data_IF_834393727897
#
_entry.id   IF_834393727897
#
_cell.length_a   1.000
_cell.length_b   1.000
_cell.length_c   1.000
_cell.angle_alpha   90.00
_cell.angle_beta   90.00
_cell.angle_gamma   90.00
#
_symmetry.space_group_name_H-M   'P 1'
#
loop_
_entity.id
_entity.type
_entity.pdbx_description
1 polymer ?
#
# COMPACT_ATOMS: atom_id res chain seq x y z
N UNK A 1 -21.47 81.14 -22.51
CA UNK A 1 -20.07 81.15 -23.38
C UNK A 1 -19.20 80.49 -22.02
N UNK A 2 -19.04 78.72 -22.01
CA UNK A 2 -18.23 78.35 -22.98
C UNK A 2 -16.83 78.48 -23.24
N UNK A 3 -15.74 77.74 -23.10
CA UNK A 3 -15.56 76.25 -22.95
C UNK A 3 -14.38 76.04 -22.22
N UNK A 4 -13.69 75.20 -21.78
CA UNK A 4 -14.70 73.55 -21.08
C UNK A 4 -13.85 72.78 -20.22
N UNK A 5 -14.33 72.12 -18.99
CA UNK A 5 -13.71 71.15 -18.67
C UNK A 5 -13.06 69.71 -19.11
N UNK A 6 -11.71 69.42 -19.38
CA UNK A 6 -11.18 68.44 -20.22
C UNK A 6 -11.17 67.37 -19.02
N UNK A 7 -12.16 66.67 -18.49
CA UNK A 7 -11.82 65.35 -17.67
C UNK A 7 -10.88 64.59 -18.48
N UNK A 8 -10.07 63.86 -18.47
CA UNK A 8 -9.82 62.67 -18.82
C UNK A 8 -9.76 61.41 -18.26
N UNK A 9 -10.70 61.09 -19.17
CA UNK A 9 -11.52 59.69 -18.61
C UNK A 9 -10.45 58.51 -18.61
N UNK A 10 -9.77 58.08 -18.13
CA UNK A 10 -9.00 56.90 -18.32
C UNK A 10 -9.78 55.57 -18.27
N UNK A 11 -10.32 55.30 -19.22
CA UNK A 11 -11.31 54.24 -20.12
C UNK A 11 -10.13 52.92 -19.77
N UNK A 12 -11.01 52.20 -18.42
CA UNK A 12 -10.39 51.04 -18.11
C UNK A 12 -11.08 50.13 -19.15
N UNK A 13 -9.75 49.75 -19.96
CA UNK A 13 -9.84 48.41 -21.04
C UNK A 13 -9.89 47.27 -19.96
N UNK A 14 -11.35 46.27 -19.79
CA UNK A 14 -11.64 45.60 -18.85
C UNK A 14 -10.92 44.13 -19.87
N UNK A 15 -9.73 43.81 -20.02
CA UNK A 15 -9.18 42.52 -20.49
C UNK A 15 -9.45 42.15 -20.01
N UNK A 16 -10.46 41.12 -20.68
CA UNK A 16 -11.41 39.80 -20.40
C UNK A 16 -10.19 38.66 -20.50
N UNK A 17 -8.91 38.68 -19.67
CA UNK A 17 -7.98 37.59 -19.85
C UNK A 17 -8.91 36.15 -19.61
N UNK A 18 -9.54 35.66 -20.38
CA UNK A 18 -9.99 34.05 -20.92
C UNK A 18 -8.69 33.28 -19.82
N UNK A 19 -9.51 33.09 -18.65
CA UNK A 19 -8.27 32.06 -17.59
C UNK A 19 -9.00 30.71 -18.41
N UNK A 20 -7.64 30.42 -18.87
CA UNK A 20 -7.37 29.35 -19.58
C UNK A 20 -7.36 28.67 -18.96
N UNK A 21 -8.45 27.60 -18.20
CA UNK A 21 -8.20 26.92 -17.33
C UNK A 21 -7.29 25.65 -17.61
N UNK A 22 -5.90 25.58 -16.78
CA UNK A 22 -4.78 25.04 -16.65
C UNK A 22 -5.21 23.68 -16.42
N UNK A 23 -5.26 23.13 -17.55
CA UNK A 23 -4.91 21.69 -17.15
C UNK A 23 -3.94 21.23 -15.81
N UNK A 24 -4.37 20.94 -14.96
CA UNK A 24 -3.24 20.54 -13.39
C UNK A 24 -2.19 19.78 -14.24
N UNK A 25 -0.76 20.89 -14.21
CA UNK A 25 0.64 19.58 -14.61
C UNK A 25 1.06 19.28 -13.88
N UNK A 26 0.64 17.66 -13.01
CA UNK A 26 0.82 17.02 -12.38
C UNK A 26 2.52 17.05 -12.18
N UNK A 27 3.15 17.33 -11.08
CA UNK A 27 4.60 17.71 -11.31
C UNK A 27 5.33 16.08 -10.84
N UNK A 28 5.62 15.24 -11.87
CA UNK A 28 5.87 14.20 -11.65
C UNK A 28 7.80 14.42 -11.74
N UNK A 29 7.68 14.36 -10.26
CA UNK A 29 9.50 14.58 -9.75
C UNK A 29 9.87 12.77 -10.01
N UNK A 30 11.22 12.95 -11.35
CA UNK A 30 11.84 11.73 -11.67
C UNK A 30 12.65 11.34 -10.33
N UNK A 31 12.98 12.09 -9.39
CA UNK A 31 14.20 11.61 -8.37
C UNK A 31 13.06 10.33 -7.26
N UNK A 32 11.77 10.91 -7.03
CA UNK A 32 10.66 10.28 -6.06
C UNK A 32 10.26 9.51 -6.40
N UNK A 33 10.04 9.35 -7.70
CA UNK A 33 9.45 7.96 -9.06
C UNK A 33 11.00 6.93 -8.72
N UNK A 34 11.91 7.56 -9.10
CA UNK A 34 13.41 6.54 -8.97
C UNK A 34 13.76 5.66 -7.38
N UNK A 35 13.18 7.07 -6.58
CA UNK A 35 13.37 6.43 -5.19
C UNK A 35 12.20 5.17 -4.46
N UNK A 36 11.10 5.39 -5.29
CA UNK A 36 10.23 4.81 -4.87
C UNK A 36 10.20 3.36 -5.80
N UNK A 37 10.56 3.08 -6.70
CA UNK A 37 10.80 2.25 -7.18
C UNK A 37 12.32 1.63 -6.95
N UNK A 38 13.26 1.73 -6.49
CA UNK A 38 14.75 1.26 -5.63
C UNK A 38 14.04 1.05 -3.85
N UNK A 39 12.88 1.35 -3.30
CA UNK A 39 12.78 0.99 -2.09
C UNK A 39 12.04 -0.30 -2.47
N UNK A 40 11.19 -0.01 -3.34
CA UNK A 40 9.84 -0.80 -3.72
C UNK A 40 10.89 -2.47 -3.81
N UNK A 41 11.85 -2.66 -4.64
CA UNK A 41 13.18 -3.46 -4.92
C UNK A 41 13.80 -3.80 -3.71
N UNK A 42 13.95 -2.89 -2.43
CA UNK A 42 14.65 -2.95 -1.53
C UNK A 42 13.76 -4.24 -0.69
N UNK A 43 12.40 -3.70 -0.75
CA UNK A 43 11.15 -4.19 0.88
C UNK A 43 11.06 -5.25 0.20
N UNK A 44 10.80 -5.81 -1.12
CA UNK A 44 10.59 -7.08 -2.59
C UNK A 44 11.49 -8.34 -1.39
N UNK A 45 13.19 -7.37 -1.70
CA UNK A 45 14.45 -8.25 -1.24
C UNK A 45 14.51 -8.96 0.07
N UNK A 46 13.25 -8.21 1.05
CA UNK A 46 13.13 -8.88 2.15
C UNK A 46 12.71 -9.67 3.20
N UNK A 47 11.65 -10.05 1.48
CA UNK A 47 11.45 -11.57 1.43
C UNK A 47 11.89 -12.68 1.23
N UNK A 48 13.02 -12.95 0.22
CA UNK A 48 14.00 -14.15 0.06
C UNK A 48 15.16 -14.07 1.15
N UNK A 49 15.26 -12.74 1.66
CA UNK A 49 16.39 -13.03 2.77
C UNK A 49 15.44 -13.55 3.85
N UNK A 50 14.37 -12.82 4.16
CA UNK A 50 13.73 -13.45 5.54
C UNK A 50 13.21 -14.95 4.98
N UNK A 51 13.15 -15.32 3.78
CA UNK A 51 13.16 -17.32 3.92
C UNK A 51 14.61 -17.62 4.22
N UNK A 52 15.72 -17.20 3.73
CA UNK A 52 17.20 -17.84 4.54
C UNK A 52 16.87 -17.29 5.81
N UNK A 53 17.08 -16.65 6.37
CA UNK A 53 16.81 -16.47 7.80
C UNK A 53 15.91 -16.98 8.71
N UNK A 54 14.75 -17.70 8.35
CA UNK A 54 14.27 -18.56 9.04
C UNK A 54 14.06 -20.24 8.79
N UNK A 55 14.67 -20.61 7.30
CA UNK A 55 15.65 -21.35 7.08
C UNK A 55 16.79 -21.79 7.90
N UNK A 56 17.12 -21.19 8.27
CA UNK A 56 18.57 -21.26 9.52
C UNK A 56 18.62 -21.20 10.57
N UNK A 57 17.33 -21.17 11.06
CA UNK A 57 16.62 -21.27 12.45
C UNK A 57 15.50 -22.48 12.48
N UNK A 58 15.22 -23.19 11.46
CA UNK A 58 14.40 -24.55 11.69
C UNK A 58 15.67 -25.87 11.38
N UNK A 59 14.76 -26.87 12.03
CA UNK A 59 15.69 -28.30 11.69
C UNK A 59 15.44 -28.45 10.06
N UNK A 60 17.10 -28.98 9.73
CA UNK A 60 17.37 -29.16 8.23
C UNK A 60 16.48 -30.02 7.18
N UNK A 61 15.94 -30.36 8.45
CA UNK A 61 14.73 -31.40 7.16
C UNK A 61 13.63 -30.60 6.35
N UNK A 62 13.46 -29.24 7.17
CA UNK A 62 12.51 -28.28 6.67
C UNK A 62 12.65 -27.37 5.84
N UNK A 63 13.96 -27.08 5.82
CA UNK A 63 15.28 -26.12 5.51
C UNK A 63 13.77 -25.72 3.50
N UNK A 64 13.90 -26.84 3.00
CA UNK A 64 13.78 -26.42 1.58
C UNK A 64 12.08 -26.21 1.36
N UNK A 65 11.38 -26.55 2.41
CA UNK A 65 10.00 -26.31 2.98
C UNK A 65 10.06 -24.90 3.16
N UNK A 66 10.64 -24.04 3.76
CA UNK A 66 10.28 -22.83 4.85
C UNK A 66 10.81 -22.03 3.09
N UNK A 67 12.18 -22.36 2.18
CA UNK A 67 12.02 -21.37 1.51
C UNK A 67 10.72 -21.57 0.17
N UNK A 68 9.98 -22.83 -0.19
CA UNK A 68 9.06 -22.56 -0.87
C UNK A 68 8.02 -21.99 -0.48
N UNK A 69 7.63 -22.19 1.03
CA UNK A 69 5.99 -21.36 1.58
C UNK A 69 6.85 -19.41 1.70
N UNK A 70 7.91 -19.37 1.76
CA UNK A 70 7.62 -18.12 1.28
C UNK A 70 8.15 -17.40 0.21
N UNK A 71 8.67 -18.15 -0.89
CA UNK A 71 8.15 -17.34 -2.07
C UNK A 71 7.01 -17.90 -2.83
N UNK A 72 5.99 -19.27 -2.34
CA UNK A 72 4.48 -19.23 -2.30
C UNK A 72 3.77 -18.00 -1.95
N UNK A 73 4.15 -17.21 -0.95
CA UNK A 73 3.79 -16.55 -0.22
C UNK A 73 3.89 -15.16 -1.24
N UNK A 74 5.03 -14.61 -1.69
CA UNK A 74 5.33 -13.73 -2.77
C UNK A 74 4.48 -13.93 -3.65
N UNK A 75 4.28 -14.91 -4.71
CA UNK A 75 3.32 -15.28 -5.94
C UNK A 75 1.61 -15.18 -4.95
N UNK A 76 1.33 -15.56 -4.40
CA UNK A 76 -0.04 -16.05 -3.54
C UNK A 76 -0.59 -14.02 -3.26
N UNK A 77 0.57 -13.90 -2.21
CA UNK A 77 0.01 -12.54 -2.28
C UNK A 77 -0.09 -11.30 -2.86
N UNK A 78 0.74 -11.62 -3.79
CA UNK A 78 0.92 -10.41 -5.02
C UNK A 78 -0.30 -10.30 -6.15
N UNK A 79 -1.11 -11.81 -5.93
CA UNK A 79 -2.03 -12.13 -6.75
C UNK A 79 -3.22 -11.57 -6.50
N UNK A 80 -3.38 -11.24 -4.71
CA UNK A 80 -4.20 -11.23 -3.59
C UNK A 80 -4.33 -9.44 -3.80
N UNK A 81 -3.29 -8.76 -3.71
CA UNK A 81 -3.00 -7.64 -3.38
C UNK A 81 -3.75 -7.10 -5.11
N UNK A 82 -3.46 -7.51 -5.33
CA UNK A 82 -3.69 -6.42 -6.95
C UNK A 82 -5.08 -6.45 -7.24
N UNK A 83 -5.88 -7.87 -6.97
CA UNK A 83 -7.01 -8.26 -6.73
C UNK A 83 -8.16 -7.73 -6.30
N UNK A 84 -7.71 -7.62 -4.83
CA UNK A 84 -8.37 -6.80 -3.88
C UNK A 84 -7.71 -6.26 -2.70
N UNK A 85 -6.48 -6.24 -2.07
CA UNK A 85 -5.80 -5.71 -1.20
C UNK A 85 -5.40 -4.44 -1.70
N UNK A 86 -4.95 -3.63 -2.63
CA UNK A 86 -4.71 -2.48 -2.71
C UNK A 86 -6.40 -1.71 -2.58
N UNK A 87 -7.12 -2.20 -3.56
CA UNK A 87 -8.45 -1.23 -3.08
C UNK A 87 -9.23 -1.36 -2.04
N UNK A 88 -8.97 -2.14 -1.09
CA UNK A 88 -9.27 -2.08 0.22
C UNK A 88 -8.49 -1.53 1.02
N UNK A 89 -7.19 -2.07 1.23
CA UNK A 89 -6.49 -0.66 1.94
C UNK A 89 -6.53 0.83 1.39
N UNK A 90 -6.42 0.80 0.60
CA UNK A 90 -6.56 2.15 -0.05
C UNK A 90 -7.16 3.37 -1.08
N UNK A 91 -8.17 2.38 -1.62
CA UNK A 91 -9.10 2.71 -2.73
C UNK A 91 -10.20 3.80 -2.38
N UNK A 92 -10.90 4.40 -2.69
CA UNK A 92 -11.82 5.49 -2.18
C UNK A 92 -12.62 4.61 -1.42
N UNK A 93 -12.63 5.92 -0.06
CA UNK A 93 -12.98 4.08 1.07
C UNK A 93 -14.57 4.91 1.41
N UNK A 94 -15.18 3.63 2.03
CA UNK A 94 -16.55 3.70 2.08
C UNK A 94 -17.17 4.09 3.74
N UNK A 95 -15.93 3.86 4.60
CA UNK A 95 -16.45 4.32 6.24
C UNK A 95 -14.57 4.52 6.62
N UNK A 96 -14.70 4.78 7.57
CA UNK A 96 -13.85 5.03 8.59
C UNK A 96 -12.80 3.51 9.24
N UNK A 97 -13.81 2.76 9.19
CA UNK A 97 -13.16 1.16 9.50
C UNK A 97 -13.41 0.13 8.16
N UNK A 98 -13.79 0.35 6.79
CA UNK A 98 -13.93 -0.39 5.86
C UNK A 98 -13.32 0.69 4.49
N UNK A 99 -12.40 -0.03 3.73
CA UNK A 99 -12.24 0.82 2.65
C UNK A 99 -12.79 -0.07 1.37
N UNK A 100 -12.47 0.49 0.21
CA UNK A 100 -13.56 -0.37 -0.87
C UNK A 100 -12.90 -1.14 -2.08
N UNK A 101 -14.05 -1.93 -2.48
CA UNK A 101 -13.63 -3.27 -3.46
C UNK A 101 -13.99 -2.42 -4.75
N UNK A 102 -14.28 -0.96 -5.01
CA UNK A 102 -14.31 -0.38 -6.18
C UNK A 102 -13.32 -0.33 -7.15
N UNK A 103 -11.77 0.03 -6.79
CA UNK A 103 -10.80 -0.12 -7.71
C UNK A 103 -10.20 -1.39 -7.40
N UNK A 104 -10.81 -2.90 -7.33
CA UNK A 104 -10.36 -4.42 -7.29
C UNK A 104 -9.69 -4.42 -8.92
N UNK A 105 -8.88 -5.36 -8.71
CA UNK A 105 -8.18 -5.56 -10.27
C UNK A 105 -7.07 -4.49 -10.43
N UNK A 106 -6.68 -3.60 -9.65
CA UNK A 106 -6.08 -2.16 -10.02
C UNK A 106 -6.69 -1.52 -11.40
N UNK A 107 -8.17 -1.68 -11.25
CA UNK A 107 -9.21 -0.94 -12.23
C UNK A 107 -8.83 0.88 -12.32
N UNK A 108 -7.89 1.04 -11.31
CA UNK A 108 -8.02 2.40 -11.52
C UNK A 108 -7.06 2.64 -12.93
N UNK A 109 -7.02 3.96 -13.97
CA UNK A 109 -6.41 4.30 -14.63
C UNK A 109 -4.77 4.20 -13.87
N UNK A 110 -4.15 3.73 -14.28
CA UNK A 110 -2.18 3.63 -14.22
C UNK A 110 -1.53 4.80 -13.63
N UNK A 111 -2.32 5.95 -14.29
CA UNK A 111 -1.67 7.44 -14.77
C UNK A 111 -2.18 8.02 -13.33
N UNK A 112 -3.29 7.48 -12.51
CA UNK A 112 -4.11 8.21 -11.44
C UNK A 112 -3.32 8.67 -10.45
N UNK A 113 -3.13 9.72 -10.04
CA UNK A 113 -2.48 10.60 -9.37
C UNK A 113 -3.88 10.89 -8.18
N UNK A 114 -3.04 10.64 -6.73
CA UNK A 114 -3.69 10.63 -5.21
C UNK A 114 -2.83 12.06 -4.78
N UNK A 115 -3.47 13.36 -4.79
CA UNK A 115 -2.74 14.19 -3.41
C UNK A 115 -2.33 13.73 -2.00
N UNK A 116 -3.16 12.20 -1.72
CA UNK A 116 -2.86 12.00 -0.19
C UNK A 116 -1.73 10.86 -0.20
N UNK A 117 -1.32 9.84 -0.89
CA UNK A 117 -0.74 9.09 -0.95
C UNK A 117 0.82 9.22 -1.80
N UNK A 118 0.13 9.33 -3.21
CA UNK A 118 1.31 9.79 -4.36
C UNK A 118 1.35 10.91 -4.95
N UNK A 119 1.85 12.43 -3.92
CA UNK A 119 1.24 13.73 -4.61
C UNK A 119 2.73 14.06 -6.45
N UNK A 120 3.88 13.58 -6.13
CA UNK A 120 4.68 13.56 -6.99
C UNK A 120 4.65 12.00 -7.81
N UNK A 121 4.18 11.04 -7.49
CA UNK A 121 4.43 9.85 -8.50
C UNK A 121 3.65 9.12 -8.77
N UNK A 122 3.07 7.96 -9.69
CA UNK A 122 1.96 7.65 -9.97
C UNK A 122 1.40 6.34 -9.06
N UNK A 123 -0.19 6.61 -8.57
CA UNK A 123 -0.79 5.49 -7.63
C UNK A 123 -0.06 4.03 -8.13
N UNK A 124 -0.30 3.80 -8.99
CA UNK A 124 0.57 2.22 -9.50
C UNK A 124 2.36 1.59 -8.91
N UNK A 125 2.69 3.22 -8.38
CA UNK A 125 4.23 3.04 -8.00
C UNK A 125 3.97 3.03 -6.54
N UNK A 126 2.77 3.48 -6.09
CA UNK A 126 2.29 3.31 -4.53
C UNK A 126 1.62 2.28 -4.18
N UNK A 127 1.38 1.37 -5.24
CA UNK A 127 0.75 0.25 -4.93
C UNK A 127 1.16 -1.06 -4.82
N UNK A 128 2.59 -0.85 -5.85
CA UNK A 128 3.81 -1.67 -5.89
C UNK A 128 4.54 -1.97 -4.94
N UNK A 129 4.93 -0.78 -4.26
CA UNK A 129 5.50 -0.30 -2.66
C UNK A 129 5.04 -1.04 -1.42
N UNK A 130 3.17 -0.28 -1.76
CA UNK A 130 2.57 -1.27 -0.49
C UNK A 130 2.83 -3.08 -0.53
N UNK A 131 1.98 -3.18 -1.99
CA UNK A 131 2.32 -4.78 -1.95
C UNK A 131 2.88 -5.42 -1.26
N UNK A 132 4.58 -4.98 -1.72
CA UNK A 132 5.73 -5.58 -0.19
C UNK A 132 5.48 -5.80 0.60
N UNK A 133 4.88 -4.95 1.30
CA UNK A 133 4.47 -5.20 2.82
C UNK A 133 3.47 -6.06 2.95
N UNK A 134 2.59 -5.86 2.28
CA UNK A 134 1.67 -7.48 2.23
C UNK A 134 2.22 -8.79 2.21
N UNK A 135 3.03 -8.44 1.51
CA UNK A 135 3.90 -9.97 0.66
C UNK A 135 4.85 -10.48 2.34
N UNK A 136 5.29 -9.67 2.40
CA UNK A 136 6.54 -9.60 3.95
C UNK A 136 5.84 -9.92 4.95
N UNK A 137 4.52 -9.20 5.68
CA UNK A 137 3.77 -9.60 6.63
C UNK A 137 3.31 -10.90 6.48
N UNK A 138 2.85 -11.44 5.70
CA UNK A 138 2.58 -12.86 5.52
C UNK A 138 3.64 -13.36 5.56
N UNK A 139 4.60 -13.61 4.64
CA UNK A 139 5.95 -14.44 5.20
C UNK A 139 6.87 -14.43 6.36
N UNK A 140 6.43 -13.58 6.92
CA UNK A 140 6.92 -13.07 8.95
C UNK A 140 5.80 -14.76 9.05
N UNK A 141 4.51 -14.49 9.40
CA UNK A 141 3.62 -15.77 9.88
C UNK A 141 4.15 -17.19 9.28
N UNK A 142 4.68 -17.36 8.14
CA UNK A 142 5.00 -18.48 8.00
C UNK A 142 6.34 -18.90 8.68
N UNK A 143 7.50 -18.75 9.38
CA UNK A 143 8.39 -18.94 9.65
C UNK A 143 8.07 -20.00 11.49
N UNK A 144 6.76 -19.50 12.21
CA UNK A 144 6.07 -19.53 13.01
C UNK A 144 5.39 -21.23 13.09
N UNK A 145 5.13 -21.68 11.78
CA UNK A 145 4.57 -22.88 11.21
C UNK A 145 4.82 -23.80 10.54
N UNK A 146 6.33 -23.39 10.00
CA UNK A 146 6.66 -24.67 9.32
C UNK A 146 7.07 -25.53 9.69
N UNK A 147 6.79 -26.94 8.96
CA UNK A 147 6.92 -28.01 8.95
C UNK A 147 5.90 -28.71 9.73
N UNK A 148 4.65 -27.80 10.02
CA UNK A 148 3.50 -28.17 10.59
C UNK A 148 2.18 -27.73 10.25
N UNK A 149 2.28 -27.32 9.24
CA UNK A 149 1.17 -27.10 8.53
C UNK A 149 1.01 -27.60 7.07
N UNK A 150 0.05 -28.02 6.25
CA UNK A 150 0.56 -28.42 5.13
C UNK A 150 -0.17 -27.34 4.10
N UNK A 151 0.34 -27.61 2.43
CA UNK A 151 0.71 -26.51 2.01
C UNK A 151 -0.72 -25.79 1.63
N UNK A 152 -1.91 -26.86 1.18
CA UNK A 152 -3.49 -26.04 0.45
C UNK A 152 -4.09 -25.56 2.00
N UNK A 153 -3.73 -25.85 3.08
CA UNK A 153 -4.55 -25.21 4.24
C UNK A 153 -3.63 -23.69 4.46
N UNK A 154 -2.16 -23.85 4.19
CA UNK A 154 -1.40 -22.52 4.09
C UNK A 154 -1.92 -21.46 3.09
N UNK A 155 -2.09 -21.75 2.29
CA UNK A 155 -2.42 -20.97 1.25
C UNK A 155 -4.03 -20.37 1.21
N UNK A 156 -4.94 -21.41 1.84
CA UNK A 156 -6.35 -20.54 2.54
C UNK A 156 -5.80 -19.73 3.33
N UNK A 157 -5.02 -20.21 4.50
CA UNK A 157 -4.77 -19.29 5.54
C UNK A 157 -4.39 -17.99 4.92
N UNK A 158 -3.20 -18.02 3.74
CA UNK A 158 -2.78 -16.62 4.21
C UNK A 158 -3.40 -15.78 3.05
N UNK A 159 -4.43 -16.39 2.56
CA UNK A 159 -5.38 -15.40 1.66
C UNK A 159 -6.48 -14.75 2.15
N UNK A 160 -7.18 -15.59 3.14
CA UNK A 160 -7.77 -15.59 4.45
C UNK A 160 -7.57 -13.88 5.06
N UNK A 161 -6.40 -14.74 5.81
CA UNK A 161 -5.63 -13.80 6.92
C UNK A 161 -4.75 -12.35 6.42
N UNK A 162 -4.76 -12.26 4.87
CA UNK A 162 -4.54 -11.34 4.12
C UNK A 162 -5.61 -10.56 4.21
N UNK A 163 -6.74 -10.86 3.25
CA UNK A 163 -8.23 -10.07 3.20
C UNK A 163 -8.74 -9.66 4.37
N UNK A 164 -8.35 -10.52 5.82
CA UNK A 164 -9.75 -10.02 6.67
C UNK A 164 -9.16 -9.96 8.02
N UNK A 165 -7.58 -9.84 8.15
CA UNK A 165 -6.53 -9.01 9.17
C UNK A 165 -5.94 -8.12 8.29
N UNK A 166 -4.69 -8.31 7.46
CA UNK A 166 -4.03 -7.14 6.90
C UNK A 166 -4.41 -5.83 6.32
N UNK A 167 -5.50 -6.32 5.32
CA UNK A 167 -6.05 -5.19 4.53
C UNK A 167 -6.65 -4.17 5.65
N UNK A 168 -7.58 -4.21 6.69
CA UNK A 168 -8.85 -3.71 7.57
C UNK A 168 -7.35 -3.03 8.48
N UNK A 169 -6.23 -3.53 8.86
CA UNK A 169 -5.49 -3.12 9.55
C UNK A 169 -4.05 -1.76 8.26
N UNK A 170 -4.04 -2.21 7.51
CA UNK A 170 -3.16 -1.04 6.23
C UNK A 170 -4.28 -0.15 6.44
N UNK A 171 -5.74 -0.23 5.82
CA UNK A 171 -6.34 1.10 6.23
C UNK A 171 -6.74 1.28 6.81
N UNK A 172 -7.06 1.07 8.81
CA UNK A 172 -7.16 1.35 9.29
C UNK A 172 -5.85 2.69 10.02
N UNK A 173 -4.49 2.51 9.66
CA UNK A 173 -3.56 2.64 9.76
C UNK A 173 -3.23 3.78 8.83
N UNK A 174 -3.08 3.57 7.41
CA UNK A 174 -2.64 4.35 6.77
C UNK A 174 -3.91 5.12 5.16
N UNK A 175 -4.77 4.44 5.42
CA UNK A 175 -5.74 4.78 4.56
C UNK A 175 -6.19 6.21 4.97
N UNK A 176 -6.69 6.59 4.20
CA UNK A 176 -6.71 8.37 3.97
C UNK A 176 -8.49 8.92 5.32
N UNK A 177 -8.86 7.85 5.32
CA UNK A 177 -9.86 8.34 6.54
C UNK A 177 -9.76 6.85 7.52
N UNK A 178 -8.59 6.40 7.18
CA UNK A 178 -8.39 5.01 8.63
C UNK A 178 -8.56 5.93 9.98
N UNK A 179 -9.81 5.14 10.68
CA UNK A 179 -9.76 5.25 12.29
C UNK A 179 -8.92 5.46 13.25
N UNK A 180 -7.52 4.57 13.16
CA UNK A 180 -6.41 4.49 13.47
C UNK A 180 -5.29 6.15 13.11
N UNK A 181 -5.57 6.40 11.76
CA UNK A 181 -4.89 7.48 11.57
C UNK A 181 -5.69 9.04 12.13
N UNK A 182 -6.98 8.73 12.29
CA UNK A 182 -7.68 9.98 12.83
C UNK A 182 -7.52 10.51 14.08
N UNK A 183 -7.81 9.23 15.23
CA UNK A 183 -6.94 9.25 16.04
C UNK A 183 -5.05 9.99 16.43
N UNK A 184 -4.92 9.95 15.28
CA UNK A 184 -3.12 10.57 15.40
C UNK A 184 -1.93 9.15 16.23
N UNK A 185 -2.11 8.21 15.24
CA UNK A 185 -1.87 6.83 15.64
C UNK A 185 -0.64 7.19 14.79
N UNK A 186 0.93 6.75 15.34
CA UNK A 186 1.92 7.51 14.21
C UNK A 186 2.83 6.33 13.86
N UNK A 187 2.84 5.40 12.64
CA UNK A 187 3.27 4.02 12.10
C UNK A 187 3.72 4.58 11.09
N UNK A 188 4.92 4.98 10.55
CA UNK A 188 5.23 5.37 9.30
C UNK A 188 5.71 4.21 8.32
N UNK A 189 6.16 2.95 9.01
CA UNK A 189 6.77 1.92 8.06
C UNK A 189 6.30 0.35 8.57
N UNK A 190 5.11 0.05 9.20
CA UNK A 190 4.64 -0.62 9.97
C UNK A 190 4.94 -1.46 11.12
N UNK A 191 5.14 -0.81 12.22
CA UNK A 191 5.47 -1.12 13.37
C UNK A 191 4.29 -2.04 13.62
N UNK A 192 2.74 -1.36 13.35
CA UNK A 192 1.69 -2.17 13.83
C UNK A 192 1.00 -3.27 12.84
N UNK A 193 1.13 -2.59 11.69
CA UNK A 193 0.61 -3.35 10.57
C UNK A 193 1.49 -4.63 10.21
N UNK A 194 2.12 -4.34 10.11
CA UNK A 194 3.37 -5.47 9.97
C UNK A 194 3.79 -6.45 11.43
N UNK A 195 4.88 -5.78 12.04
CA UNK A 195 5.08 -6.45 12.69
C UNK A 195 4.75 -6.75 14.23
N UNK A 196 3.59 -6.14 14.59
CA UNK A 196 3.05 -6.55 15.47
C UNK A 196 1.93 -7.07 14.94
N UNK A 197 1.26 -7.18 13.92
CA UNK A 197 -0.03 -7.49 13.30
C UNK A 197 0.41 -9.67 12.75
N UNK A 198 1.56 -9.50 12.38
CA UNK A 198 2.08 -11.23 11.96
C UNK A 198 3.05 -11.58 13.12
N UNK A 199 3.19 -10.45 14.31
CA UNK A 199 4.18 -11.12 15.24
C UNK A 199 2.92 -12.43 16.35
N UNK A 200 2.16 -11.39 16.53
CA UNK A 200 0.47 -11.93 17.02
C UNK A 200 0.26 -13.00 16.72
N UNK A 201 -0.14 -12.96 14.94
CA UNK A 201 -0.46 -13.88 14.13
C UNK A 201 0.38 -15.29 14.34
N UNK A 202 1.94 -14.94 14.40
CA UNK A 202 2.52 -16.03 14.35
C UNK A 202 2.73 -16.87 15.51
N UNK A 203 2.51 -15.97 16.96
CA UNK A 203 2.30 -16.65 18.56
C UNK A 203 1.07 -17.44 18.02
N UNK A 204 -0.54 -16.78 17.95
CA UNK A 204 -1.31 -17.58 18.08
C UNK A 204 -1.24 -18.90 17.13
N UNK A 205 -0.64 -18.79 15.72
CA UNK A 205 -0.66 -19.88 14.87
C UNK A 205 0.32 -21.06 16.03
N UNK A 206 1.25 -20.66 16.46
CA UNK A 206 2.38 -21.57 16.86
C UNK A 206 1.78 -22.03 18.40
N UNK A 207 0.29 -21.24 19.54
CA UNK A 207 -0.24 -21.93 20.33
C UNK A 207 -1.37 -23.41 19.52
N UNK A 208 -2.02 -23.08 18.58
CA UNK A 208 -3.11 -23.73 17.74
C UNK A 208 -2.38 -24.78 17.19
N UNK A 209 -1.60 -24.57 16.13
CA UNK A 209 -1.22 -25.82 15.22
C UNK A 209 0.53 -26.34 16.49
N UNK A 210 1.05 -26.10 16.93
CA UNK A 210 2.28 -25.78 17.63
C UNK A 210 2.46 -27.56 18.18
#
# INVERSE_FOLDING_TARGET
MSSTDTTTTTTVTSTTETTTTATPTIPIDTGDVAWMITATALVLMMTPALAIFYAGLVHRKHVLNQLFLAFLCMGVIFVQWVLVGFSFAFGDPVSPGFGSFAEAALRFNGDRFDPVYCPTFSLLTYATYQGTFAIITCAIISGSIVGRIRLVPYIIFILVWTTVCYDPMAHWVWGSNGWLKTLGTLDFAGGTVVHILSGVSGLVAAIIIG
#
